data_IF_318967618833
#
_entry.id   IF_318967618833
#
_cell.length_a   1.000
_cell.length_b   1.000
_cell.length_c   1.000
_cell.angle_alpha   90.00
_cell.angle_beta   90.00
_cell.angle_gamma   90.00
#
_symmetry.space_group_name_H-M   'P 1'
#
loop_
_entity.id
_entity.type
_entity.pdbx_description
1 polymer ?
#
# COMPACT_ATOMS: atom_id res chain seq x y z
N UNK A 1 -20.86 -4.33 1.78
CA UNK A 1 -19.46 -4.90 1.61
C UNK A 1 -19.09 -4.67 0.60
N UNK A 2 -17.87 -3.89 0.39
CA UNK A 2 -16.78 -3.31 -0.99
C UNK A 2 -16.99 -4.42 -1.52
N UNK A 3 -16.61 -4.15 -2.61
CA UNK A 3 -16.83 -5.13 -4.25
C UNK A 3 -15.07 -5.15 -4.19
N UNK A 4 -14.42 -6.14 -4.76
CA UNK A 4 -13.33 -6.39 -5.07
C UNK A 4 -12.60 -5.35 -5.47
N UNK A 5 -13.30 -4.76 -6.85
CA UNK A 5 -12.71 -3.47 -6.94
C UNK A 5 -12.58 -2.19 -6.26
N UNK A 6 -13.51 -2.42 -5.67
CA UNK A 6 -13.03 -1.43 -4.06
C UNK A 6 -12.06 -1.58 -3.66
N UNK A 7 -11.74 -2.65 -3.21
CA UNK A 7 -11.20 -3.10 -2.53
C UNK A 7 -9.62 -2.83 -2.84
N UNK A 8 -9.06 -3.13 -4.24
CA UNK A 8 -7.96 -2.97 -4.98
C UNK A 8 -7.75 -1.21 -5.31
N UNK A 9 -9.01 -0.65 -5.70
CA UNK A 9 -8.63 1.01 -5.89
C UNK A 9 -8.52 1.63 -4.66
N UNK A 10 -8.50 1.05 -3.26
CA UNK A 10 -8.37 1.69 -2.00
C UNK A 10 -7.37 1.30 -1.49
N UNK A 11 -6.24 0.23 -1.95
CA UNK A 11 -4.88 -0.51 -2.19
C UNK A 11 -4.34 0.11 -2.62
N UNK A 12 -4.32 0.42 -4.08
CA UNK A 12 -3.47 1.27 -4.75
C UNK A 12 -3.27 2.82 -4.36
N UNK A 13 -4.41 3.53 -4.25
CA UNK A 13 -4.29 4.93 -3.69
C UNK A 13 -3.67 4.56 -2.17
N UNK A 14 -3.92 3.57 -1.21
CA UNK A 14 -3.38 4.05 -0.16
C UNK A 14 -1.57 4.03 -0.21
N UNK A 15 -0.96 2.68 -1.49
CA UNK A 15 0.19 2.64 -1.71
C UNK A 15 0.92 4.24 -2.56
N UNK A 16 -0.31 5.20 -2.74
CA UNK A 16 0.34 5.90 -4.24
C UNK A 16 0.64 4.88 -5.31
N UNK A 17 0.36 4.60 -6.18
CA UNK A 17 0.64 3.27 -7.17
C UNK A 17 -0.55 3.24 -7.82
N UNK A 18 -0.06 3.12 -9.09
CA UNK A 18 -1.17 2.21 -10.45
C UNK A 18 -1.00 1.24 -10.32
N UNK A 19 -2.49 0.54 -10.63
CA UNK A 19 -2.76 -0.84 -10.78
C UNK A 19 -1.32 -1.63 -12.46
N UNK A 20 -1.02 -0.42 -13.31
CA UNK A 20 0.29 -1.15 -13.94
C UNK A 20 1.26 -1.31 -13.28
N UNK A 21 1.97 -0.51 -12.21
CA UNK A 21 2.73 -1.08 -11.17
C UNK A 21 2.60 -1.83 -10.42
N UNK A 22 1.48 -2.21 -10.02
CA UNK A 22 0.82 -2.85 -9.44
C UNK A 22 1.58 -4.38 -9.93
N UNK A 23 0.42 -4.49 -11.22
CA UNK A 23 0.90 -5.82 -11.95
C UNK A 23 1.97 -6.03 -12.16
N UNK A 24 3.15 -4.91 -12.56
CA UNK A 24 4.10 -5.28 -12.93
C UNK A 24 5.13 -5.90 -11.93
N UNK A 25 5.12 -5.32 -10.64
CA UNK A 25 5.62 -5.88 -9.49
C UNK A 25 5.08 -7.13 -8.74
N UNK A 26 4.07 -7.75 -9.26
CA UNK A 26 4.02 -9.19 -9.23
C UNK A 26 3.83 -9.70 -9.94
N UNK A 27 4.62 -9.72 -11.22
CA UNK A 27 4.94 -10.38 -12.24
C UNK A 27 3.92 -10.56 -13.19
N UNK A 28 3.15 -9.70 -13.21
CA UNK A 28 1.95 -10.00 -14.30
C UNK A 28 1.71 -9.11 -15.73
N UNK A 29 1.92 -9.59 -17.07
CA UNK A 29 2.17 -8.59 -18.30
C UNK A 29 1.64 -7.52 -18.22
N UNK A 30 0.42 -7.87 -18.08
CA UNK A 30 -1.05 -6.32 -17.88
C UNK A 30 -1.76 -6.02 -16.66
N UNK A 31 -2.30 -5.04 -16.70
CA UNK A 31 -3.21 -4.92 -15.31
C UNK A 31 -4.64 -5.01 -15.51
N UNK A 32 -4.82 -5.66 -16.62
CA UNK A 32 -6.71 -6.09 -17.18
C UNK A 32 -6.86 -6.94 -16.44
N UNK A 33 -6.38 -7.95 -15.46
CA UNK A 33 -7.04 -8.47 -14.22
C UNK A 33 -7.35 -7.85 -13.05
N UNK A 34 -6.90 -6.09 -13.00
CA UNK A 34 -7.13 -5.44 -11.84
C UNK A 34 -8.83 -4.65 -12.47
N UNK A 35 -8.52 -4.38 -13.71
CA UNK A 35 -9.34 -3.74 -14.45
C UNK A 35 -11.14 -4.88 -15.08
N UNK A 36 -10.60 -6.04 -14.80
CA UNK A 36 -11.80 -6.86 -15.02
C UNK A 36 -12.31 -6.98 -13.53
N UNK A 37 -11.51 -6.65 -12.06
CA UNK A 37 -11.47 -6.89 -11.18
C UNK A 37 -13.03 -5.63 -10.59
N UNK A 38 -12.06 -4.32 -11.53
CA UNK A 38 -12.97 -3.13 -11.00
C UNK A 38 -14.71 -3.48 -12.23
N UNK A 39 -14.33 -3.82 -12.80
CA UNK A 39 -15.61 -4.36 -13.76
C UNK A 39 -16.50 -5.39 -13.04
N UNK A 40 -16.28 -5.90 -11.98
CA UNK A 40 -17.03 -6.91 -11.14
C UNK A 40 -16.87 -8.30 -12.07
N UNK A 41 -16.19 -8.14 -13.07
CA UNK A 41 -16.34 -9.43 -14.11
C UNK A 41 -15.30 -10.58 -13.22
N UNK A 42 -14.20 -10.81 -12.67
CA UNK A 42 -13.66 -11.45 -12.13
C UNK A 42 -12.98 -11.18 -10.92
N UNK A 43 -13.05 -12.34 -9.90
CA UNK A 43 -12.37 -12.19 -8.00
C UNK A 43 -10.87 -12.92 -8.94
N UNK A 44 -9.69 -12.29 -7.87
CA UNK A 44 -8.81 -12.64 -7.46
C UNK A 44 -8.29 -14.16 -6.93
N UNK A 45 -7.84 -14.55 -7.82
CA UNK A 45 -7.32 -15.97 -7.61
C UNK A 45 -6.27 -16.15 -6.09
N UNK A 46 -6.37 -17.13 -5.55
CA UNK A 46 -5.41 -17.56 -4.49
C UNK A 46 -4.00 -17.25 -5.15
N UNK A 47 -3.68 -17.37 -6.19
CA UNK A 47 -2.20 -17.05 -6.61
C UNK A 47 -1.64 -15.65 -6.67
N UNK A 48 -3.18 -15.09 -6.88
CA UNK A 48 -2.74 -13.55 -7.54
C UNK A 48 -2.46 -13.09 -5.79
N UNK A 49 -3.79 -13.34 -4.80
CA UNK A 49 -3.77 -12.63 -3.81
C UNK A 49 -2.27 -13.32 -2.99
N UNK A 50 -1.65 -14.55 -3.20
CA UNK A 50 -0.13 -14.40 -2.81
C UNK A 50 0.88 -13.46 -3.06
N UNK A 51 0.85 -13.86 -4.43
CA UNK A 51 1.87 -12.46 -5.24
C UNK A 51 1.82 -11.35 -4.61
N UNK A 52 0.46 -10.37 -4.39
CA UNK A 52 0.43 -9.51 -3.63
C UNK A 52 0.68 -9.41 -2.15
N UNK A 53 0.55 -9.82 -1.29
CA UNK A 53 0.90 -10.08 -0.28
C UNK A 53 2.67 -10.11 0.17
N UNK A 54 3.16 -11.16 -0.73
CA UNK A 54 4.24 -11.03 -0.67
C UNK A 54 5.47 -9.70 -1.08
N UNK A 55 4.81 -9.78 -2.28
CA UNK A 55 5.18 -8.29 -3.16
C UNK A 55 5.04 -6.92 -2.22
N UNK A 56 4.08 -6.37 -1.65
CA UNK A 56 3.28 -5.72 -0.31
C UNK A 56 3.14 -6.29 0.74
N UNK A 57 4.14 -6.55 1.71
CA UNK A 57 4.14 -6.85 3.01
C UNK A 57 3.49 -5.37 3.78
N UNK A 58 2.94 -4.46 3.09
CA UNK A 58 2.76 -2.97 4.12
C UNK A 58 1.13 -3.15 3.63
N UNK A 59 0.86 -4.19 3.16
CA UNK A 59 -1.30 -4.86 2.83
C UNK A 59 -1.52 -4.95 4.11
N UNK A 60 -2.78 -4.76 4.84
CA UNK A 60 -3.38 -5.76 5.33
C UNK A 60 -4.07 -6.76 4.88
N UNK A 61 -3.72 -8.12 4.64
CA UNK A 61 -4.30 -9.22 4.25
C UNK A 61 -5.91 -8.91 4.60
N UNK A 62 -6.70 -8.94 6.22
CA UNK A 62 -7.83 -8.57 6.29
C UNK A 62 -8.55 -8.02 5.40
N UNK A 63 -7.74 -6.67 5.17
CA UNK A 63 -8.99 -5.74 4.61
C UNK A 63 -8.60 -6.03 2.75
N UNK A 64 -7.35 -6.54 2.48
CA UNK A 64 -7.44 -7.48 1.15
C UNK A 64 -8.62 -8.49 0.76
N UNK A 65 -8.92 -9.44 1.99
CA UNK A 65 -9.68 -10.31 1.56
C UNK A 65 -11.27 -9.95 1.71
N UNK A 66 -11.53 -8.91 2.74
CA UNK A 66 -13.13 -8.90 3.33
C UNK A 66 -13.46 -7.18 2.97
N UNK A 67 -12.33 -6.38 2.59
CA UNK A 67 -12.75 -4.51 2.47
C UNK A 67 -12.76 -4.23 3.79
N UNK A 68 -12.95 -4.72 5.13
CA UNK A 68 -12.97 -4.11 6.07
C UNK A 68 -11.76 -3.42 6.91
N UNK A 69 -11.65 -2.13 7.58
CA UNK A 69 -10.36 -2.22 8.38
C UNK A 69 -9.60 -0.95 7.38
N UNK A 70 -8.38 -1.16 7.31
CA UNK A 70 -7.11 -0.59 6.98
C UNK A 70 -6.45 -1.02 5.60
N UNK A 71 -6.31 -0.16 4.27
CA UNK A 71 -5.56 -1.18 3.78
C UNK A 71 -4.41 -1.36 3.47
N UNK A 72 -3.68 -0.74 4.32
CA UNK A 72 -2.64 -1.04 5.33
C UNK A 72 -2.22 -0.86 6.63
N UNK A 73 -1.31 -2.09 6.87
CA UNK A 73 -1.09 -2.36 8.28
C UNK A 73 -0.62 -0.94 8.78
N UNK A 74 -1.24 -0.52 10.02
CA UNK A 74 -0.70 0.20 10.74
C UNK A 74 0.93 0.14 11.41
N UNK A 75 1.74 0.21 10.66
CA UNK A 75 2.88 0.28 11.64
C UNK A 75 2.58 0.77 12.98
N UNK A 76 2.60 0.20 13.99
CA UNK A 76 2.52 0.62 15.41
C UNK A 76 4.07 0.58 15.40
N UNK A 77 4.29 1.99 15.49
CA UNK A 77 5.45 2.70 15.98
C UNK A 77 5.77 2.47 17.48
N UNK A 78 6.44 2.04 17.62
CA UNK A 78 6.87 2.23 19.35
C UNK A 78 6.85 3.59 19.44
N UNK A 79 6.46 4.23 20.82
CA UNK A 79 6.68 5.56 20.96
C UNK A 79 8.47 6.32 21.16
N UNK A 80 9.10 4.99 20.98
CA UNK A 80 10.55 5.78 20.76
C UNK A 80 10.63 5.52 19.35
N UNK A 81 10.07 5.08 18.28
CA UNK A 81 10.07 5.13 16.81
C UNK A 81 9.65 6.35 16.49
N UNK A 82 8.43 6.93 17.24
CA UNK A 82 7.78 7.97 16.74
C UNK A 82 9.04 9.06 17.35
N UNK A 83 9.37 8.81 18.64
CA UNK A 83 10.64 10.09 18.95
C UNK A 83 11.51 10.44 18.15
N UNK A 84 11.82 9.62 17.93
CA UNK A 84 13.56 8.89 16.13
C UNK A 84 13.05 9.76 15.33
N UNK A 85 11.43 9.65 14.64
CA UNK A 85 11.20 10.44 13.36
C UNK A 85 11.13 11.97 13.64
N UNK A 86 10.25 12.41 14.56
CA UNK A 86 10.45 13.42 15.27
C UNK A 86 11.61 14.41 15.69
N UNK A 87 13.01 13.79 16.17
CA UNK A 87 13.97 14.18 16.17
C UNK A 87 15.02 14.60 14.99
N UNK A 88 14.76 13.67 14.05
CA UNK A 88 15.23 13.59 12.70
C UNK A 88 14.86 15.35 11.79
N UNK A 89 13.81 14.93 11.93
CA UNK A 89 12.98 16.02 10.99
C UNK A 89 13.49 17.43 11.62
N UNK A 90 13.43 17.42 13.22
CA UNK A 90 14.29 18.63 13.94
C UNK A 90 15.70 18.87 13.38
N UNK A 91 16.34 17.66 13.37
CA UNK A 91 18.07 18.22 13.54
C UNK A 91 18.19 18.21 11.51
N UNK A 92 17.27 17.79 10.44
CA UNK A 92 17.61 18.14 9.32
C UNK A 92 16.80 20.22 9.25
N UNK A 93 15.84 20.42 10.38
CA UNK A 93 15.39 21.82 9.83
C UNK A 93 16.55 22.95 10.71
N UNK A 94 17.63 22.35 11.69
CA UNK A 94 18.84 23.17 12.49
C UNK A 94 19.52 23.01 11.24
N UNK A 95 19.96 21.85 10.47
CA UNK A 95 21.26 21.73 9.61
C UNK A 95 21.08 22.83 8.21
N UNK A 96 19.70 23.01 8.07
CA UNK A 96 19.32 23.94 7.02
C UNK A 96 19.63 25.41 7.40
N UNK A 97 19.38 25.70 8.48
CA UNK A 97 19.55 27.15 9.14
C UNK A 97 21.06 27.06 9.41
N UNK A 98 22.18 26.27 9.35
CA UNK A 98 23.31 26.58 10.00
C UNK A 98 24.07 26.48 8.34
N UNK A 99 23.15 26.89 7.03
CA UNK A 99 23.75 26.90 5.92
C UNK A 99 23.43 27.99 5.36
N UNK A 100 22.96 28.86 6.36
CA UNK A 100 22.71 30.43 5.71
C UNK A 100 23.30 31.66 5.63
N UNK A 101 24.25 30.90 6.79
CA UNK A 101 25.38 32.46 7.14
C UNK A 101 26.57 31.99 6.18
#
# INVERSE_FOLDING_TARGET
MKTTGEIFDAVVEALGISYAEMAKKIGLSRPDLFYNMRAGKSNPGYETLQAIAKAYPQIDCRFLLTGEGNPLIKVVTSPENELKEYLKKIIIEIEKEKTKD
#
